data_IF_805159867610
#
_entry.id   IF_805159867610
#
_cell.length_a   1.000
_cell.length_b   1.000
_cell.length_c   1.000
_cell.angle_alpha   90.00
_cell.angle_beta   90.00
_cell.angle_gamma   90.00
#
_symmetry.space_group_name_H-M   'P 1'
#
loop_
_entity.id
_entity.type
_entity.pdbx_description
1 polymer ?
#
# COMPACT_ATOMS: atom_id res chain seq x y z
N UNK A 1 -12.08 28.19 36.98
CA UNK A 1 -10.91 27.58 35.68
C UNK A 1 -10.36 26.38 37.15
N UNK A 2 -10.73 25.26 36.21
CA UNK A 2 -9.35 24.32 36.91
C UNK A 2 -8.03 24.80 36.76
N UNK A 3 -7.35 24.66 38.39
CA UNK A 3 -5.72 24.75 38.06
C UNK A 3 -5.23 23.35 38.25
N UNK A 4 -4.67 23.23 36.83
CA UNK A 4 -3.65 21.88 36.24
C UNK A 4 -3.10 21.73 37.47
N UNK A 5 -2.79 20.35 38.35
CA UNK A 5 -2.50 20.00 39.27
C UNK A 5 -1.21 19.72 39.35
N UNK A 6 -0.36 19.31 40.44
CA UNK A 6 1.18 18.61 39.71
C UNK A 6 1.20 17.63 39.25
N UNK A 7 0.20 16.13 39.17
CA UNK A 7 0.29 15.10 38.73
C UNK A 7 -0.17 15.62 37.16
N UNK A 8 -0.93 16.07 36.73
CA UNK A 8 -1.83 16.65 35.25
C UNK A 8 -0.08 17.81 34.69
N UNK A 9 0.55 18.54 35.61
CA UNK A 9 1.89 18.84 35.18
C UNK A 9 2.87 17.90 34.46
N UNK A 10 3.07 16.95 35.83
CA UNK A 10 4.05 16.02 35.50
C UNK A 10 4.24 15.09 33.79
N UNK A 11 2.73 14.99 33.51
CA UNK A 11 2.58 14.84 32.44
C UNK A 11 2.47 15.44 30.95
N UNK A 12 1.80 16.70 31.37
CA UNK A 12 2.53 17.57 29.99
C UNK A 12 3.72 17.58 30.24
N UNK A 13 4.52 17.88 31.19
CA UNK A 13 6.07 18.36 31.20
C UNK A 13 7.02 17.31 30.24
N UNK A 14 6.25 15.96 30.17
CA UNK A 14 6.56 14.85 29.36
C UNK A 14 6.52 15.24 28.18
N UNK A 15 6.03 16.24 27.35
CA UNK A 15 6.05 16.96 25.93
C UNK A 15 7.32 18.24 25.63
N UNK A 16 7.91 18.06 26.94
CA UNK A 16 8.76 19.38 26.78
C UNK A 16 10.06 18.95 25.58
N UNK A 17 10.56 19.74 25.34
CA UNK A 17 11.62 19.80 24.08
C UNK A 17 13.08 19.71 25.03
N UNK A 18 13.13 20.56 25.49
CA UNK A 18 14.59 20.93 26.48
C UNK A 18 14.54 20.95 27.84
N UNK A 19 15.77 21.00 28.77
CA UNK A 19 16.01 20.83 29.79
C UNK A 19 15.67 21.93 30.09
N UNK A 20 15.63 23.04 29.43
CA UNK A 20 14.94 24.84 29.64
C UNK A 20 14.25 25.03 30.11
N UNK A 21 13.11 24.30 29.19
CA UNK A 21 11.45 24.14 29.85
C UNK A 21 10.95 23.97 31.26
N UNK A 22 11.79 22.75 31.32
CA UNK A 22 11.94 22.48 32.78
C UNK A 22 12.18 23.75 34.04
N UNK A 23 13.31 23.90 33.72
CA UNK A 23 13.53 24.77 34.79
C UNK A 23 12.88 26.04 34.42
N UNK A 24 12.40 26.93 33.19
CA UNK A 24 10.77 27.58 32.82
C UNK A 24 10.12 27.11 33.92
N UNK A 25 9.99 26.22 33.94
CA UNK A 25 8.76 25.73 34.54
C UNK A 25 8.90 25.61 36.45
N UNK A 26 9.97 25.23 37.18
CA UNK A 26 9.86 25.30 38.04
C UNK A 26 10.54 26.47 38.67
N UNK A 27 10.87 27.94 38.03
CA UNK A 27 10.88 29.49 38.19
C UNK A 27 9.95 30.27 38.12
N UNK A 28 8.98 29.94 36.89
CA UNK A 28 7.73 30.64 37.09
C UNK A 28 6.52 29.56 38.05
N UNK A 29 6.33 28.51 38.61
CA UNK A 29 5.24 28.89 39.84
C UNK A 29 6.27 27.93 40.58
N UNK A 30 6.06 27.97 41.63
CA UNK A 30 6.36 27.50 43.20
C UNK A 30 6.17 26.38 43.40
N UNK A 31 4.67 25.57 42.74
CA UNK A 31 3.61 25.02 43.00
C UNK A 31 4.73 23.34 42.24
N UNK A 32 5.08 24.15 41.43
CA UNK A 32 5.92 22.96 40.09
C UNK A 32 7.55 22.97 40.55
N UNK A 33 7.85 23.57 41.57
CA UNK A 33 9.58 23.32 42.16
C UNK A 33 9.63 21.63 41.75
N UNK A 34 9.44 20.78 42.40
CA UNK A 34 9.75 19.46 42.79
C UNK A 34 9.30 18.95 41.12
N UNK A 35 8.86 19.05 40.04
CA UNK A 35 8.01 18.60 39.43
C UNK A 35 9.19 17.59 38.58
N UNK A 36 10.27 17.71 38.33
CA UNK A 36 11.39 16.79 37.72
C UNK A 36 11.63 15.78 38.96
N UNK A 37 11.55 15.69 40.09
CA UNK A 37 11.87 14.79 41.05
C UNK A 37 10.87 13.66 41.15
N UNK A 38 9.92 13.86 40.19
CA UNK A 38 8.87 13.03 40.12
C UNK A 38 9.00 11.96 38.60
N UNK A 39 10.25 12.16 38.31
CA UNK A 39 10.61 11.26 36.93
C UNK A 39 11.08 10.16 37.42
N UNK A 40 10.57 9.29 37.30
CA UNK A 40 11.10 7.46 37.35
C UNK A 40 12.33 7.64 36.17
N UNK A 41 11.77 8.02 34.77
CA UNK A 41 12.54 7.82 33.79
C UNK A 41 12.98 9.25 33.29
N UNK A 42 13.99 9.49 32.24
CA UNK A 42 13.94 11.15 31.73
C UNK A 42 13.22 11.21 30.02
N UNK A 43 12.36 11.74 30.30
CA UNK A 43 11.15 12.60 29.30
C UNK A 43 12.49 13.16 28.02
N UNK A 44 13.12 13.46 28.40
CA UNK A 44 14.69 13.95 27.37
C UNK A 44 15.90 13.11 27.31
N UNK A 45 16.58 13.64 26.54
CA UNK A 45 17.72 13.14 27.00
C UNK A 45 18.91 13.96 27.54
N UNK A 46 19.60 12.88 28.28
CA UNK A 46 20.21 13.82 29.54
C UNK A 46 21.54 13.61 29.35
N UNK A 47 22.48 14.72 29.66
CA UNK A 47 24.00 14.40 29.86
C UNK A 47 24.08 13.95 31.19
N UNK A 48 25.59 13.58 31.77
CA UNK A 48 25.96 13.44 32.94
C UNK A 48 25.42 14.60 34.10
N UNK A 49 26.17 16.18 33.28
CA UNK A 49 25.55 17.10 34.15
C UNK A 49 23.65 17.57 34.39
N UNK A 50 23.53 16.81 33.74
CA UNK A 50 21.52 17.36 33.82
C UNK A 50 21.11 15.71 34.64
N UNK A 51 21.82 14.65 35.00
CA UNK A 51 21.54 13.71 35.26
C UNK A 51 21.22 14.03 36.89
N UNK A 52 22.11 14.91 37.63
CA UNK A 52 21.68 14.74 38.82
C UNK A 52 20.23 15.89 39.35
N UNK A 53 19.63 16.45 38.48
CA UNK A 53 18.32 17.00 38.50
C UNK A 53 17.27 16.03 38.53
N UNK A 54 17.60 14.84 38.17
CA UNK A 54 16.33 13.24 38.32
C UNK A 54 16.73 12.57 38.85
N UNK A 55 16.92 12.68 40.46
CA UNK A 55 17.32 11.86 42.08
C UNK A 55 17.07 10.61 40.94
N UNK A 56 15.61 10.71 41.12
CA UNK A 56 14.83 8.92 41.25
C UNK A 56 14.88 8.52 40.28
N UNK A 57 15.51 8.68 38.93
CA UNK A 57 15.76 8.02 38.10
C UNK A 57 15.77 6.24 37.95
N UNK A 58 15.05 5.42 37.59
CA UNK A 58 15.21 4.08 37.67
C UNK A 58 15.26 3.34 36.31
N UNK A 59 15.32 4.04 35.08
CA UNK A 59 15.24 3.97 33.78
C UNK A 59 15.69 4.63 33.01
N UNK A 60 16.60 4.81 32.23
CA UNK A 60 17.03 5.75 31.56
C UNK A 60 16.22 5.41 29.89
N UNK A 61 15.69 6.12 29.36
CA UNK A 61 15.29 6.00 27.78
C UNK A 61 16.70 6.63 27.12
N UNK A 62 16.75 5.88 26.16
CA UNK A 62 18.45 6.54 25.13
C UNK A 62 17.62 6.32 23.86
N UNK A 63 17.69 7.96 23.62
CA UNK A 63 16.77 8.77 22.08
C UNK A 63 17.96 8.64 21.05
N UNK A 64 18.83 8.64 20.83
CA UNK A 64 19.85 8.21 20.17
C UNK A 64 21.08 8.07 20.62
N UNK A 65 22.13 7.31 19.37
CA UNK A 65 23.59 6.24 19.89
C UNK A 65 24.79 7.54 20.44
N UNK A 66 24.14 8.66 20.46
CA UNK A 66 25.07 9.59 21.16
C UNK A 66 24.55 10.07 22.28
N UNK A 67 23.59 9.82 22.93
CA UNK A 67 23.28 10.10 24.40
C UNK A 67 24.12 9.47 25.27
N UNK A 68 24.51 10.02 26.74
CA UNK A 68 25.73 9.44 27.57
C UNK A 68 24.82 8.66 28.51
N UNK A 69 25.55 7.55 28.91
CA UNK A 69 24.74 6.20 29.09
C UNK A 69 25.30 6.06 31.07
N UNK A 70 24.35 5.94 31.73
CA UNK A 70 24.20 5.89 33.41
C UNK A 70 24.83 4.24 33.43
N UNK A 71 25.36 4.44 34.76
CA UNK A 71 25.82 3.04 35.36
C UNK A 71 24.67 2.50 36.01
N UNK A 72 24.08 1.41 36.20
CA UNK A 72 23.07 0.80 36.89
C UNK A 72 21.85 0.80 37.22
N UNK A 73 21.32 1.42 36.27
CA UNK A 73 20.01 2.17 35.76
C UNK A 73 20.07 0.44 34.71
N UNK A 74 18.26 0.48 34.43
CA UNK A 74 17.98 -0.10 33.26
C UNK A 74 17.80 1.21 32.19
N UNK A 75 18.32 0.13 31.01
CA UNK A 75 18.32 1.04 29.86
C UNK A 75 16.89 1.28 28.86
N UNK A 76 16.16 1.77 27.84
CA UNK A 76 15.16 1.86 27.30
C UNK A 76 15.86 2.12 25.86
N UNK A 77 16.00 1.72 25.01
CA UNK A 77 16.75 1.90 23.57
C UNK A 77 15.31 2.02 22.79
N UNK A 78 15.26 3.25 22.48
CA UNK A 78 13.98 4.25 22.10
C UNK A 78 14.13 4.22 20.26
N UNK A 79 15.68 4.83 20.19
CA UNK A 79 15.84 4.38 18.54
C UNK A 79 15.92 3.58 17.96
N UNK A 80 15.89 3.02 16.85
CA UNK A 80 16.01 1.94 15.70
C UNK A 80 17.42 1.54 15.96
N UNK A 81 17.59 0.13 16.09
CA UNK A 81 18.76 -1.19 16.08
C UNK A 81 18.28 -2.09 15.07
N UNK A 82 19.55 -2.44 14.54
CA UNK A 82 19.06 -3.67 13.77
C UNK A 82 19.54 -4.64 15.03
N UNK A 83 19.07 -6.29 14.30
CA UNK A 83 18.76 -7.30 14.97
C UNK A 83 20.63 -7.23 15.78
N UNK A 84 21.30 -7.62 14.62
CA UNK A 84 23.18 -7.58 15.07
C UNK A 84 23.27 -7.15 16.01
N UNK A 85 23.05 -6.40 16.53
CA UNK A 85 23.42 -5.25 17.59
C UNK A 85 22.90 -5.85 18.89
N UNK A 86 21.42 -6.22 18.69
CA UNK A 86 20.87 -6.85 19.87
C UNK A 86 21.40 -7.71 20.40
N UNK A 87 21.74 -8.96 19.26
CA UNK A 87 21.88 -10.09 19.21
C UNK A 87 23.77 -10.61 20.09
N UNK A 88 24.23 -9.49 19.92
CA UNK A 88 25.67 -9.08 20.14
C UNK A 88 25.90 -8.87 21.59
N UNK A 89 24.87 -7.76 22.19
CA UNK A 89 25.19 -6.96 23.51
C UNK A 89 24.58 -8.03 24.66
N UNK A 90 23.49 -8.74 24.14
CA UNK A 90 22.87 -9.62 25.21
C UNK A 90 22.75 -9.29 26.54
N UNK A 91 22.70 -8.08 27.47
CA UNK A 91 22.18 -7.13 28.21
C UNK A 91 21.08 -6.96 28.82
N UNK A 92 20.83 -8.10 29.81
CA UNK A 92 19.17 -8.10 30.19
C UNK A 92 19.03 -7.18 30.64
N UNK A 93 19.48 -5.99 31.19
CA UNK A 93 19.18 -4.55 31.96
C UNK A 93 18.76 -3.83 30.58
N UNK A 94 19.10 -3.82 29.68
CA UNK A 94 18.90 -3.06 28.09
C UNK A 94 17.44 -3.55 27.50
N UNK A 95 16.73 -2.73 27.52
CA UNK A 95 15.37 -3.30 26.92
C UNK A 95 14.89 -1.87 25.11
N UNK A 96 15.18 -2.76 23.80
CA UNK A 96 15.27 -2.25 22.98
C UNK A 96 13.41 -2.45 22.18
N UNK A 97 13.17 -1.05 21.94
CA UNK A 97 11.76 -0.99 21.32
C UNK A 97 11.59 -0.49 20.03
N UNK A 98 12.70 -0.56 19.03
CA UNK A 98 12.33 -0.78 17.87
C UNK A 98 13.63 -1.45 17.10
N UNK A 99 13.57 -2.67 17.01
CA UNK A 99 14.46 -3.73 16.48
C UNK A 99 14.08 -3.87 15.38
N UNK A 100 14.94 -3.83 14.34
CA UNK A 100 14.68 -4.42 12.28
C UNK A 100 15.63 -5.52 12.41
N UNK A 101 14.79 -6.10 11.85
CA UNK A 101 15.61 -7.26 10.81
C UNK A 101 16.15 -6.99 9.42
N UNK A 102 17.57 -6.41 9.21
CA UNK A 102 17.94 -5.88 7.79
C UNK A 102 18.20 -7.18 7.30
N UNK A 103 18.31 -6.44 6.39
CA UNK A 103 19.27 -8.01 5.03
C UNK A 103 20.60 -8.58 5.39
N UNK A 104 21.26 -7.14 6.30
CA UNK A 104 22.93 -8.31 6.40
C UNK A 104 22.28 -9.10 8.08
N UNK A 105 21.31 -8.67 8.40
CA UNK A 105 20.69 -9.67 9.47
C UNK A 105 20.24 -11.32 9.06
N UNK A 106 19.88 -10.92 8.02
CA UNK A 106 18.86 -12.43 7.46
C UNK A 106 20.05 -12.78 6.52
N UNK A 107 21.13 -12.42 6.05
CA UNK A 107 22.45 -12.97 5.60
C UNK A 107 23.58 -13.75 6.63
N UNK A 108 23.27 -13.02 7.44
CA UNK A 108 24.35 -13.55 9.43
C UNK A 108 23.26 -14.75 9.91
N UNK A 109 21.95 -14.74 9.75
CA UNK A 109 21.37 -15.25 10.98
C UNK A 109 20.33 -16.20 10.52
N UNK A 110 19.80 -16.11 8.91
CA UNK A 110 19.36 -17.00 7.99
C UNK A 110 17.48 -16.11 7.83
N UNK A 111 16.86 -17.04 7.39
CA UNK A 111 15.94 -16.94 6.37
C UNK A 111 14.45 -16.88 7.97
N UNK A 112 14.98 -17.38 8.80
CA UNK A 112 14.22 -16.92 10.29
C UNK A 112 14.13 -16.14 11.34
N UNK A 113 12.94 -15.06 10.95
CA UNK A 113 12.95 -14.05 11.90
C UNK A 113 13.11 -14.30 13.04
N UNK A 114 13.91 -13.52 13.97
CA UNK A 114 13.73 -13.83 15.67
C UNK A 114 13.12 -13.12 16.75
N UNK A 115 12.80 -13.88 17.59
CA UNK A 115 11.63 -13.32 18.62
C UNK A 115 12.16 -11.94 18.99
N UNK A 116 11.70 -10.98 19.21
CA UNK A 116 11.59 -9.81 19.56
C UNK A 116 12.10 -8.30 18.87
N UNK A 117 12.06 -8.94 16.86
CA UNK A 117 12.37 -7.68 15.72
C UNK A 117 10.99 -7.63 16.03
N UNK A 118 11.18 -6.06 15.45
CA UNK A 118 9.88 -5.00 15.41
C UNK A 118 9.25 -4.83 13.87
N UNK A 119 10.13 -5.13 13.34
CA UNK A 119 10.00 -4.46 11.78
C UNK A 119 11.40 -4.79 10.54
N UNK A 120 10.85 -5.38 9.96
CA UNK A 120 11.77 -5.75 8.66
C UNK A 120 12.43 -4.60 8.20
N UNK A 121 13.41 -4.47 7.70
CA UNK A 121 14.25 -3.58 6.75
C UNK A 121 13.67 -3.64 5.87
N UNK A 122 14.14 -2.49 4.66
CA UNK A 122 14.07 -2.64 3.40
C UNK A 122 14.89 -3.40 2.81
N UNK A 123 14.67 -4.23 1.16
CA UNK A 123 15.03 -5.31 0.91
C UNK A 123 15.56 -6.47 1.85
N UNK A 124 15.00 -6.55 2.87
CA UNK A 124 15.44 -7.26 3.83
C UNK A 124 15.80 -9.03 3.49
N UNK A 125 14.56 -9.68 2.42
CA UNK A 125 14.58 -11.03 2.27
C UNK A 125 14.73 -10.94 0.46
N UNK A 126 14.96 -9.44 -0.36
CA UNK A 126 15.15 -9.55 -1.14
C UNK A 126 15.86 -10.81 -2.10
N UNK A 127 15.70 -11.26 -3.04
CA UNK A 127 16.39 -12.33 -3.90
C UNK A 127 16.30 -13.55 -2.77
N UNK A 128 15.66 -13.37 -1.76
CA UNK A 128 15.80 -14.90 -0.72
C UNK A 128 15.07 -16.12 -1.58
N UNK A 129 15.79 -17.29 -1.33
CA UNK A 129 15.55 -18.28 -1.79
C UNK A 129 14.42 -19.28 -1.21
N UNK A 130 14.16 -18.83 0.08
CA UNK A 130 12.91 -19.49 0.98
C UNK A 130 11.48 -19.45 0.45
N UNK A 131 11.11 -20.86 0.57
CA UNK A 131 9.82 -21.17 -0.06
C UNK A 131 8.76 -21.16 0.67
N UNK A 132 8.90 -20.83 2.11
CA UNK A 132 7.81 -19.76 3.13
C UNK A 132 8.53 -19.34 3.81
N UNK A 133 7.61 -18.21 4.43
CA UNK A 133 8.10 -17.09 5.74
C UNK A 133 7.11 -17.12 6.34
N UNK A 134 7.15 -17.03 7.65
CA UNK A 134 6.39 -16.51 9.24
C UNK A 134 6.74 -15.20 9.40
N UNK A 135 6.09 -13.82 9.11
CA UNK A 135 5.97 -12.91 9.99
C UNK A 135 5.66 -12.76 11.49
N UNK A 136 6.37 -12.91 12.58
CA UNK A 136 6.20 -13.28 13.88
C UNK A 136 5.26 -12.00 14.34
N UNK A 137 4.42 -12.22 15.20
CA UNK A 137 3.67 -11.51 16.30
C UNK A 137 4.05 -10.41 16.87
N UNK A 138 5.40 -9.95 16.89
CA UNK A 138 6.22 -9.35 17.05
C UNK A 138 6.24 -7.92 16.54
N UNK A 139 6.47 -8.17 15.21
CA UNK A 139 6.25 -7.47 13.76
C UNK A 139 5.44 -6.21 13.47
N UNK A 140 5.48 -5.36 13.09
CA UNK A 140 4.44 -3.99 13.25
C UNK A 140 4.78 -3.32 11.66
N UNK A 141 5.81 -3.74 11.16
CA UNK A 141 6.20 -3.35 9.76
C UNK A 141 6.60 -3.91 8.77
N UNK A 142 6.83 -3.75 7.63
CA UNK A 142 8.11 -4.58 6.24
C UNK A 142 8.47 -3.09 5.61
N UNK A 143 9.61 -3.42 5.50
CA UNK A 143 9.88 -2.53 4.84
C UNK A 143 9.74 -2.35 3.05
N UNK A 144 10.49 -1.78 2.29
CA UNK A 144 9.63 -1.55 0.72
C UNK A 144 11.11 -2.79 0.07
N UNK A 145 10.51 -3.30 -0.86
CA UNK A 145 11.02 -4.34 -1.47
C UNK A 145 11.56 -5.66 -0.69
N UNK A 146 11.15 -5.87 0.67
CA UNK A 146 11.43 -6.60 1.63
C UNK A 146 11.22 -7.99 0.87
N UNK A 147 10.21 -8.30 0.15
CA UNK A 147 10.39 -9.76 -0.22
C UNK A 147 10.04 -9.62 -2.04
N UNK A 148 10.82 -8.45 -2.59
CA UNK A 148 10.79 -8.21 -3.98
C UNK A 148 11.87 -9.55 -4.75
N UNK A 149 12.00 -10.05 -5.98
CA UNK A 149 12.60 -11.48 -6.75
C UNK A 149 12.72 -12.71 -5.53
N UNK A 150 11.96 -12.74 -4.62
CA UNK A 150 11.74 -13.83 -4.18
C UNK A 150 11.23 -14.93 -4.80
N UNK A 151 11.72 -15.57 -6.08
CA UNK A 151 10.69 -16.12 -6.76
C UNK A 151 10.42 -17.60 -6.48
N UNK A 152 11.14 -18.18 -5.31
CA UNK A 152 10.22 -19.24 -5.08
C UNK A 152 9.46 -19.17 -3.96
N UNK A 153 9.39 -18.25 -3.36
CA UNK A 153 8.21 -17.69 -2.23
C UNK A 153 7.25 -18.36 -2.49
N UNK A 154 6.24 -19.63 -2.03
CA UNK A 154 5.06 -19.72 -2.49
C UNK A 154 3.97 -19.82 -1.38
N UNK A 155 4.39 -19.26 -0.72
CA UNK A 155 3.69 -18.93 1.23
C UNK A 155 3.93 -17.92 1.81
N UNK A 156 3.28 -16.97 2.46
CA UNK A 156 3.65 -16.60 3.32
C UNK A 156 2.41 -15.74 4.39
N UNK A 157 3.01 -16.00 5.78
CA UNK A 157 1.98 -15.68 6.61
C UNK A 157 2.21 -14.24 7.22
N UNK A 158 1.34 -12.80 6.93
CA UNK A 158 1.55 -12.05 7.84
C UNK A 158 0.78 -11.57 8.46
N UNK A 159 1.41 -11.72 9.90
CA UNK A 159 0.50 -11.46 11.06
C UNK A 159 -0.32 -10.35 11.00
N UNK A 160 -1.63 -9.92 11.57
CA UNK A 160 -2.42 -9.17 11.88
C UNK A 160 -1.94 -7.77 12.65
N UNK A 161 -0.67 -8.07 13.15
CA UNK A 161 -0.11 -6.57 13.87
C UNK A 161 0.65 -5.82 13.06
N UNK A 162 1.36 -6.55 11.53
CA UNK A 162 1.56 -5.71 10.52
C UNK A 162 0.52 -4.57 10.48
N UNK A 163 1.10 -2.99 11.06
CA UNK A 163 0.24 -1.99 10.18
C UNK A 163 0.94 -1.46 9.33
N UNK A 164 1.83 -1.39 8.53
CA UNK A 164 2.37 -0.82 7.50
C UNK A 164 3.07 -0.95 6.62
N UNK A 165 2.76 -1.91 5.23
CA UNK A 165 3.64 -2.82 4.32
C UNK A 165 4.42 -1.80 3.34
N UNK A 166 5.45 -1.61 2.63
CA UNK A 166 6.00 -1.19 2.01
C UNK A 166 6.00 -1.28 0.57
N UNK A 167 6.22 -0.31 -0.22
CA UNK A 167 6.53 -0.47 -1.69
C UNK A 167 6.38 -1.67 -2.53
N UNK A 168 6.34 -2.29 -3.29
CA UNK A 168 6.69 -3.27 -4.33
C UNK A 168 7.60 -4.91 -3.26
N UNK A 169 6.70 -5.00 -2.55
CA UNK A 169 7.08 -5.91 -1.14
C UNK A 169 6.98 -7.68 -1.77
N UNK A 170 6.24 -7.71 -2.69
CA UNK A 170 6.40 -8.86 -3.24
C UNK A 170 6.22 -9.12 -5.25
N UNK A 171 7.47 -8.18 -5.08
CA UNK A 171 7.37 -7.51 -6.74
C UNK A 171 8.16 -9.01 -7.04
N UNK A 172 8.33 -9.55 -7.85
CA UNK A 172 8.32 -10.85 -9.09
C UNK A 172 8.27 -11.63 -7.89
N UNK A 173 7.57 -12.27 -7.00
CA UNK A 173 7.60 -13.13 -6.19
C UNK A 173 6.53 -14.32 -6.95
N UNK A 174 7.53 -14.68 -8.05
CA UNK A 174 6.34 -15.57 -9.08
C UNK A 174 5.75 -17.11 -9.02
N UNK A 175 6.55 -17.60 -7.41
CA UNK A 175 5.44 -19.41 -7.39
C UNK A 175 4.61 -18.62 -6.41
N UNK A 176 4.43 -17.09 -5.82
CA UNK A 176 3.15 -17.13 -4.60
C UNK A 176 2.13 -16.91 -5.27
N UNK A 177 1.91 -18.11 -4.40
CA UNK A 177 0.24 -18.95 -4.17
C UNK A 177 -0.63 -18.56 -3.36
N UNK A 178 -0.35 -18.12 -2.25
CA UNK A 178 -1.17 -17.76 -1.19
C UNK A 178 -0.46 -17.25 -0.02
N UNK A 179 -1.22 -15.49 -0.09
CA UNK A 179 -0.52 -14.59 0.84
C UNK A 179 -2.18 -14.34 1.90
N UNK A 180 -1.67 -14.30 3.06
CA UNK A 180 -2.62 -13.48 4.04
C UNK A 180 -2.08 -11.76 4.32
N UNK A 181 -2.55 -11.06 4.44
CA UNK A 181 -2.98 -9.42 4.41
C UNK A 181 -3.28 -9.27 5.77
N UNK A 182 -2.60 -8.41 6.50
CA UNK A 182 -2.78 -8.24 7.36
C UNK A 182 -4.45 -6.79 7.84
N UNK A 183 -5.05 -7.26 8.54
CA UNK A 183 -6.59 -6.65 8.68
C UNK A 183 -6.71 -5.08 8.20
N UNK A 184 -5.42 -4.55 8.99
CA UNK A 184 -5.60 -2.72 9.76
C UNK A 184 -4.96 -2.10 8.25
N UNK A 185 -4.25 -2.82 6.77
CA UNK A 185 -4.11 -1.94 5.99
C UNK A 185 -4.94 -1.45 5.60
N UNK A 186 -5.07 0.45 4.94
CA UNK A 186 -5.64 1.27 4.36
C UNK A 186 -5.59 1.10 2.84
N UNK A 187 -4.27 0.71 2.43
CA UNK A 187 -3.78 0.75 0.86
C UNK A 187 -3.25 -0.51 0.54
N UNK A 188 -3.12 -0.62 -0.77
CA UNK A 188 -2.46 -1.28 -1.25
C UNK A 188 -1.22 -0.85 -1.75
N UNK A 189 -0.13 -0.68 -1.49
CA UNK A 189 1.27 0.20 -2.07
C UNK A 189 1.73 -0.27 -3.14
N UNK A 190 1.90 0.89 -3.82
CA UNK A 190 2.44 0.59 -5.69
C UNK A 190 3.21 -0.57 -6.03
N UNK A 191 3.17 -1.51 -7.11
CA UNK A 191 3.57 -2.44 -7.22
C UNK A 191 4.16 -3.64 -6.35
N UNK A 192 2.78 -3.71 -5.15
CA UNK A 192 2.90 -4.78 -4.52
C UNK A 192 2.91 -5.97 -4.60
N UNK A 193 2.24 -6.48 -6.01
CA UNK A 193 2.51 -8.16 -6.15
C UNK A 193 2.89 -8.31 -7.46
N UNK A 194 3.34 -6.84 -8.27
CA UNK A 194 3.69 -6.92 -9.61
C UNK A 194 4.60 -8.28 -10.15
N UNK A 195 4.17 -9.01 -11.31
CA UNK A 195 4.89 -10.35 -12.03
C UNK A 195 4.41 -11.49 -10.62
N UNK A 196 3.55 -11.40 -9.49
CA UNK A 196 3.25 -12.50 -8.93
C UNK A 196 2.18 -13.73 -9.95
N UNK A 197 3.15 -14.42 -10.99
CA UNK A 197 2.43 -14.94 -12.05
C UNK A 197 1.76 -16.48 -11.92
N UNK A 198 1.75 -16.94 -10.12
CA UNK A 198 0.77 -17.93 -9.71
C UNK A 198 0.07 -17.43 -8.98
N UNK A 199 -0.16 -16.39 -8.52
CA UNK A 199 -1.22 -16.09 -7.15
C UNK A 199 -2.52 -15.81 -8.17
N UNK A 200 -3.03 -17.01 -7.93
CA UNK A 200 -4.76 -17.06 -8.34
C UNK A 200 -5.63 -16.31 -7.98
N UNK A 201 -5.91 -16.26 -6.74
CA UNK A 201 -6.92 -15.59 -5.92
C UNK A 201 -6.09 -14.59 -4.59
N UNK A 202 -6.84 -13.69 -3.95
CA UNK A 202 -6.64 -12.72 -2.97
C UNK A 202 -7.43 -11.90 -2.45
N UNK A 203 -7.96 -12.30 -1.22
CA UNK A 203 -8.68 -11.29 -0.30
C UNK A 203 -8.03 -10.25 0.03
N UNK A 204 -8.78 -9.18 -0.31
CA UNK A 204 -7.81 -7.68 0.20
C UNK A 204 -8.62 -7.59 1.68
N UNK A 205 -8.36 -6.87 2.35
CA UNK A 205 -8.82 -6.19 3.63
C UNK A 205 -9.79 -5.85 3.79
N UNK A 206 -10.40 -5.49 4.71
CA UNK A 206 -11.95 -4.50 4.70
C UNK A 206 -12.04 -3.57 4.81
N UNK A 207 -10.59 -2.87 4.97
CA UNK A 207 -10.52 -1.28 5.20
C UNK A 207 -9.93 -0.98 4.19
N UNK A 208 -9.13 -1.48 3.55
CA UNK A 208 -8.70 -1.11 1.81
C UNK A 208 -9.12 0.05 1.18
N UNK A 209 -8.80 1.38 1.03
CA UNK A 209 -9.63 2.36 0.33
C UNK A 209 -9.20 2.56 -1.30
N UNK A 210 -8.05 2.08 -0.95
CA UNK A 210 -6.89 2.32 -2.29
C UNK A 210 -6.45 1.01 -2.77
N UNK A 211 -5.89 1.35 -4.15
CA UNK A 211 -4.91 0.46 -4.93
C UNK A 211 -4.16 1.22 -5.37
N UNK A 212 -2.80 1.51 -5.01
CA UNK A 212 -1.90 2.27 -6.02
C UNK A 212 -1.17 1.67 -7.45
N UNK A 213 -0.59 2.37 -7.92
CA UNK A 213 -0.11 1.98 -9.25
C UNK A 213 0.68 0.21 -9.23
N UNK A 214 0.11 -0.01 -10.42
CA UNK A 214 0.62 -1.71 -10.74
C UNK A 214 0.57 -3.00 -9.88
N UNK A 215 -0.30 -2.57 -8.89
CA UNK A 215 -0.32 -3.54 -7.67
C UNK A 215 -0.44 -4.65 -8.16
N UNK A 216 -1.20 -5.15 -9.27
CA UNK A 216 -1.19 -6.68 -9.30
C UNK A 216 -0.78 -6.77 -11.09
N UNK A 217 0.01 -5.48 -11.74
CA UNK A 217 0.66 -5.15 -12.88
C UNK A 217 1.03 -7.12 -13.06
N UNK A 218 0.82 -7.87 -14.44
CA UNK A 218 1.13 -8.73 -14.80
C UNK A 218 0.92 -10.52 -13.63
N UNK A 219 0.32 -10.13 -12.84
CA UNK A 219 -0.30 -11.33 -12.08
C UNK A 219 -1.18 -12.12 -13.27
N UNK A 220 -0.40 -12.65 -14.19
CA UNK A 220 -0.92 -13.56 -15.14
C UNK A 220 -1.71 -14.45 -14.73
N UNK A 221 -1.65 -15.46 -13.79
CA UNK A 221 -2.72 -16.65 -13.36
C UNK A 221 -4.36 -15.77 -12.32
N UNK A 222 -3.59 -14.44 -11.94
CA UNK A 222 -5.36 -14.37 -11.07
C UNK A 222 -6.18 -14.16 -11.70
N UNK A 223 -7.06 -15.31 -10.87
CA UNK A 223 -8.63 -14.90 -11.70
C UNK A 223 -9.83 -14.13 -10.87
N UNK A 224 -9.55 -13.99 -9.51
CA UNK A 224 -10.49 -13.07 -8.71
C UNK A 224 -9.75 -12.57 -7.73
N UNK A 225 -10.39 -11.77 -7.56
CA UNK A 225 -9.93 -10.35 -6.41
C UNK A 225 -11.07 -10.21 -5.67
N UNK A 226 -10.69 -10.34 -4.37
CA UNK A 226 -12.66 -9.97 -3.06
C UNK A 226 -11.56 -8.72 -2.85
N UNK A 227 -12.53 -7.67 -3.47
CA UNK A 227 -12.38 -6.29 -2.76
C UNK A 227 -12.76 -5.87 -1.45
N UNK A 228 -12.51 -4.76 -0.88
CA UNK A 228 -12.83 -3.89 0.35
C UNK A 228 -14.30 -3.38 -0.48
N UNK A 229 -14.89 -3.32 0.23
CA UNK A 229 -16.32 -2.39 -0.03
C UNK A 229 -16.27 -0.47 -0.12
N UNK A 230 -15.03 -0.28 0.99
CA UNK A 230 -14.44 0.73 0.83
C UNK A 230 -12.98 1.87 -0.02
N UNK A 231 -12.97 0.75 -0.95
CA UNK A 231 -12.45 0.47 -2.40
C UNK A 231 -12.91 2.18 -3.01
N UNK A 232 -12.28 3.00 -3.28
CA UNK A 232 -12.85 4.21 -3.64
C UNK A 232 -12.35 4.73 -5.06
N UNK A 233 -10.44 4.03 -5.28
CA UNK A 233 -9.89 3.92 -6.42
C UNK A 233 -8.64 3.11 -6.52
N UNK A 234 -8.89 2.56 -7.96
CA UNK A 234 -7.96 1.66 -8.34
C UNK A 234 -6.65 2.21 -9.05
N UNK A 235 -5.75 2.43 -9.03
CA UNK A 235 -4.36 2.82 -10.08
C UNK A 235 -4.12 2.84 -10.99
N UNK A 236 -3.38 3.39 -12.07
CA UNK A 236 -2.83 2.96 -12.80
C UNK A 236 -1.95 1.75 -13.48
N UNK A 237 -2.61 0.71 -14.29
CA UNK A 237 -1.93 -0.53 -14.26
C UNK A 237 -2.50 -1.77 -13.16
N UNK A 238 -3.21 -1.01 -12.03
CA UNK A 238 -3.38 -2.01 -10.96
C UNK A 238 -3.46 -3.44 -11.39
N UNK A 239 -4.02 -3.66 -12.52
CA UNK A 239 -4.67 -5.13 -12.95
C UNK A 239 -3.86 -5.69 -14.64
N UNK A 240 -3.52 -4.39 -15.02
CA UNK A 240 -2.93 -4.41 -16.32
C UNK A 240 -2.46 -5.74 -16.64
N UNK A 241 -2.29 -6.48 -17.57
CA UNK A 241 -1.79 -7.87 -17.75
C UNK A 241 -2.21 -9.02 -16.91
N UNK A 242 -3.54 -9.20 -16.53
CA UNK A 242 -4.17 -9.80 -15.26
C UNK A 242 -4.76 -10.78 -16.46
N UNK A 243 -3.83 -11.68 -17.47
CA UNK A 243 -4.53 -12.20 -18.50
C UNK A 243 -6.29 -13.12 -17.93
N UNK A 244 -6.07 -14.17 -16.98
CA UNK A 244 -6.80 -15.21 -16.43
C UNK A 244 -7.97 -14.42 -15.80
N UNK A 245 -7.83 -12.82 -15.39
CA UNK A 245 -8.63 -12.41 -15.12
C UNK A 245 -10.29 -12.20 -15.75
N UNK A 246 -11.04 -13.39 -15.57
CA UNK A 246 -12.39 -13.66 -16.05
C UNK A 246 -13.94 -12.71 -15.49
N UNK A 247 -13.42 -12.39 -14.17
CA UNK A 247 -15.05 -12.06 -13.87
C UNK A 247 -14.03 -11.10 -12.29
N UNK A 248 -14.94 -9.57 -12.48
CA UNK A 248 -14.24 -8.58 -11.77
C UNK A 248 -15.45 -8.05 -11.30
N UNK A 249 -15.86 -8.12 -9.61
CA UNK A 249 -16.57 -7.02 -9.24
C UNK A 249 -16.29 -5.87 -8.58
N UNK A 250 -17.02 -4.75 -9.13
CA UNK A 250 -16.52 -3.25 -8.50
C UNK A 250 -17.28 -2.98 -7.54
N UNK A 251 -16.80 -1.91 -6.52
CA UNK A 251 -17.36 -2.09 -5.46
C UNK A 251 -17.84 -0.59 -5.36
N UNK A 252 -19.31 -0.77 -4.74
CA UNK A 252 -20.10 0.52 -4.88
C UNK A 252 -19.83 2.47 -4.77
N UNK A 253 -18.52 1.92 -4.27
CA UNK A 253 -17.58 3.49 -3.46
C UNK A 253 -16.72 3.54 -4.73
N UNK A 254 -16.03 3.32 -5.87
CA UNK A 254 -15.26 3.57 -6.42
C UNK A 254 -15.92 3.85 -7.47
N UNK A 255 -14.75 5.56 -7.39
CA UNK A 255 -14.91 6.50 -7.93
C UNK A 255 -14.12 7.10 -9.12
N UNK A 256 -13.20 6.29 -9.53
CA UNK A 256 -12.20 6.36 -10.76
C UNK A 256 -11.44 5.01 -10.67
N UNK A 257 -11.24 4.77 -12.22
CA UNK A 257 -10.57 3.38 -12.75
C UNK A 257 -8.77 4.35 -13.56
N UNK A 258 -8.23 4.11 -13.09
CA UNK A 258 -6.74 4.79 -13.36
C UNK A 258 -6.71 4.13 -15.20
N UNK A 259 -5.63 4.59 -15.33
CA UNK A 259 -4.96 4.60 -16.88
C UNK A 259 -4.53 3.26 -16.82
N UNK A 260 -4.73 2.14 -18.07
CA UNK A 260 -4.70 1.02 -18.69
C UNK A 260 -4.82 0.17 -17.23
N UNK A 261 -5.76 0.39 -15.95
CA UNK A 261 -5.92 -0.42 -15.30
C UNK A 261 -6.26 -1.52 -15.32
N UNK A 262 -7.06 -1.93 -16.14
CA UNK A 262 -7.14 -3.52 -16.81
C UNK A 262 -6.86 -3.89 -18.13
N UNK A 263 -5.96 -2.76 -18.82
CA UNK A 263 -5.13 -3.12 -20.05
C UNK A 263 -4.86 -4.66 -20.24
N UNK A 264 -5.31 -5.52 -21.36
CA UNK A 264 -4.38 -6.97 -21.88
C UNK A 264 -5.35 -8.09 -20.47
N UNK A 265 -6.45 -7.81 -19.90
CA UNK A 265 -7.19 -8.58 -18.99
C UNK A 265 -8.22 -9.59 -20.12
N UNK A 266 -6.99 -10.69 -20.70
CA UNK A 266 -7.85 -10.93 -21.94
C UNK A 266 -9.11 -12.15 -21.61
N UNK A 267 -9.38 -12.26 -20.24
CA UNK A 267 -10.80 -13.08 -20.42
C UNK A 267 -12.12 -12.60 -19.92
N UNK A 268 -11.35 -11.46 -19.61
CA UNK A 268 -12.71 -10.47 -18.85
C UNK A 268 -14.01 -9.99 -19.85
N UNK A 269 -15.07 -10.67 -19.70
CA UNK A 269 -15.97 -11.35 -20.40
C UNK A 269 -17.44 -9.72 -20.77
N UNK A 270 -17.40 -9.18 -19.32
CA UNK A 270 -18.60 -8.69 -19.04
C UNK A 270 -17.90 -8.09 -18.16
N UNK A 271 -18.61 -6.35 -17.56
CA UNK A 271 -18.38 -5.14 -16.67
C UNK A 271 -19.88 -4.73 -16.48
N UNK A 272 -19.84 -4.64 -15.38
CA UNK A 272 -21.07 -3.81 -14.72
C UNK A 272 -20.05 -2.91 -13.87
N UNK A 273 -20.21 -1.34 -14.32
CA UNK A 273 -19.59 -0.61 -13.31
C UNK A 273 -20.05 -0.20 -12.37
N UNK A 274 -19.78 0.25 -11.27
CA UNK A 274 -20.68 0.75 -10.30
C UNK A 274 -21.15 2.42 -10.38
N UNK A 275 -22.28 2.87 -10.07
CA UNK A 275 -23.16 3.69 -10.18
C UNK A 275 -22.33 5.19 -10.09
N UNK A 276 -21.52 5.11 -8.76
CA UNK A 276 -20.61 6.30 -8.58
C UNK A 276 -19.54 6.22 -9.54
N UNK A 277 -18.96 5.67 -9.94
CA UNK A 277 -17.89 5.79 -11.23
C UNK A 277 -17.86 6.77 -12.41
N UNK A 278 -16.98 7.74 -11.76
CA UNK A 278 -17.22 9.20 -12.89
C UNK A 278 -15.75 9.01 -14.18
N UNK A 279 -14.93 8.37 -13.93
CA UNK A 279 -14.02 8.62 -15.14
C UNK A 279 -13.13 7.00 -15.02
N UNK A 280 -13.21 7.38 -16.14
CA UNK A 280 -11.92 5.81 -16.96
C UNK A 280 -11.02 6.35 -17.36
N UNK A 281 -9.66 5.95 -16.66
CA UNK A 281 -8.56 6.80 -17.49
C UNK A 281 -8.02 6.31 -18.90
N UNK A 282 -6.83 6.75 -19.60
CA UNK A 282 -6.71 6.16 -20.46
C UNK A 282 -6.06 4.89 -20.59
N UNK A 283 -6.31 4.10 -22.16
CA UNK A 283 -6.27 3.12 -22.05
C UNK A 283 -6.86 1.71 -21.25
N UNK A 284 -7.86 2.37 -20.26
CA UNK A 284 -8.43 1.54 -19.08
C UNK A 284 -8.54 -0.02 -19.52
N UNK A 285 -9.33 -0.72 -20.42
CA UNK A 285 -9.79 -1.61 -21.21
C UNK A 285 -8.96 -2.13 -22.16
N UNK A 286 -7.89 -1.77 -22.75
CA UNK A 286 -7.14 -1.82 -23.76
C UNK A 286 -7.14 -3.60 -23.38
N UNK A 287 -6.93 -3.91 -25.13
CA UNK A 287 -6.83 -4.88 -25.78
C UNK A 287 -7.60 -6.29 -24.22
N UNK A 288 -9.06 -5.89 -23.89
CA UNK A 288 -9.39 -6.91 -23.78
C UNK A 288 -10.66 -7.65 -24.45
N UNK A 289 -9.71 -9.16 -25.17
CA UNK A 289 -10.49 -8.94 -26.23
C UNK A 289 -11.45 -10.33 -26.08
N UNK A 290 -12.03 -10.60 -25.13
CA UNK A 290 -13.06 -11.33 -24.86
C UNK A 290 -14.68 -10.49 -24.46
N UNK A 291 -13.98 -9.01 -23.71
CA UNK A 291 -15.02 -8.00 -23.76
C UNK A 291 -16.20 -7.79 -24.26
N UNK A 292 -17.31 -8.61 -24.32
CA UNK A 292 -18.43 -8.65 -25.33
C UNK A 292 -19.29 -7.42 -25.13
N UNK A 293 -19.94 -7.17 -23.72
CA UNK A 293 -20.89 -6.57 -22.99
C UNK A 293 -20.13 -5.03 -22.11
N UNK A 294 -20.37 -4.08 -22.05
CA UNK A 294 -20.00 -3.20 -20.89
C UNK A 294 -21.58 -1.85 -20.64
N UNK A 295 -21.38 -2.09 -19.35
CA UNK A 295 -22.49 -1.18 -18.84
C UNK A 295 -21.68 -0.02 -18.55
N UNK A 296 -22.04 1.12 -18.88
CA UNK A 296 -21.56 2.40 -18.41
C UNK A 296 -22.11 2.96 -17.26
N UNK A 297 -21.95 3.88 -15.78
CA UNK A 297 -22.66 3.75 -14.92
C UNK A 297 -23.59 5.58 -15.63
N UNK A 298 -24.51 6.23 -14.97
CA UNK A 298 -25.20 7.40 -15.36
C UNK A 298 -24.27 8.38 -15.77
N UNK A 299 -23.33 8.23 -14.19
CA UNK A 299 -23.06 9.78 -13.60
C UNK A 299 -21.35 9.59 -14.28
N UNK A 300 -21.21 8.67 -15.63
CA UNK A 300 -19.81 8.79 -15.97
C UNK A 300 -19.50 9.75 -16.55
N UNK A 301 -18.75 11.15 -16.41
CA UNK A 301 -18.24 12.30 -16.98
C UNK A 301 -17.10 12.12 -17.75
N UNK A 302 -16.44 10.99 -18.13
CA UNK A 302 -15.13 10.84 -18.68
C UNK A 302 -15.01 9.48 -19.14
N UNK A 303 -14.11 9.16 -20.38
CA UNK A 303 -13.40 8.13 -20.74
C UNK A 303 -12.61 8.16 -21.98
N UNK A 304 -11.05 7.52 -20.94
CA UNK A 304 -9.66 8.12 -21.36
C UNK A 304 -9.81 8.02 -22.93
N UNK A 305 -8.20 8.34 -23.52
CA UNK A 305 -8.26 7.75 -24.71
C UNK A 305 -7.72 6.28 -25.24
N UNK A 306 -8.01 5.67 -26.18
CA UNK A 306 -8.05 4.28 -26.33
C UNK A 306 -8.33 3.26 -25.21
N UNK A 307 -9.55 4.20 -24.83
CA UNK A 307 -10.57 3.15 -23.31
C UNK A 307 -10.31 1.46 -23.40
N UNK A 308 -11.10 1.71 -24.64
CA UNK A 308 -11.58 -0.06 -25.15
C UNK A 308 -11.01 -0.19 -26.76
N UNK A 309 -9.89 0.48 -26.79
CA UNK A 309 -9.00 -0.10 -27.96
C UNK A 309 -8.56 -1.48 -28.18
N UNK A 310 -8.60 -2.17 -29.54
CA UNK A 310 -8.64 -3.55 -29.65
C UNK A 310 -9.28 -4.32 -28.56
N UNK A 311 -10.94 -4.12 -28.37
CA UNK A 311 -11.52 -4.90 -27.64
C UNK A 311 -13.03 -5.85 -28.87
N UNK A 312 -12.11 -6.99 -29.57
CA UNK A 312 -12.41 -6.99 -30.80
C UNK A 312 -13.57 -7.83 -30.84
N UNK A 313 -14.09 -8.19 -29.55
CA UNK A 313 -15.33 -8.63 -29.22
C UNK A 313 -16.69 -8.15 -28.51
N UNK A 314 -16.25 -6.76 -28.59
CA UNK A 314 -17.09 -6.04 -27.97
C UNK A 314 -18.56 -5.44 -28.79
N UNK A 315 -19.52 -5.79 -28.61
CA UNK A 315 -20.85 -5.69 -29.22
C UNK A 315 -21.80 -4.72 -28.71
N UNK A 316 -21.87 -4.34 -27.29
CA UNK A 316 -22.69 -4.08 -26.73
C UNK A 316 -21.97 -3.05 -26.09
N UNK A 317 -22.21 -1.45 -25.62
CA UNK A 317 -22.23 -0.83 -24.48
C UNK A 317 -22.92 0.39 -24.77
N UNK A 318 -23.41 0.53 -23.34
CA UNK A 318 -24.75 1.62 -23.07
C UNK A 318 -23.81 3.11 -22.31
N UNK A 319 -23.96 3.79 -23.69
CA UNK A 319 -22.94 4.98 -23.72
C UNK A 319 -24.36 6.40 -22.92
N UNK A 320 -24.56 6.60 -21.75
CA UNK A 320 -25.64 8.06 -21.17
C UNK A 320 -25.74 8.84 -22.00
N UNK A 321 -26.65 9.39 -22.07
CA UNK A 321 -26.98 10.29 -22.98
C UNK A 321 -26.44 11.66 -22.18
N UNK A 322 -25.36 11.80 -21.66
CA UNK A 322 -24.63 13.06 -20.89
C UNK A 322 -23.69 13.77 -21.47
N UNK A 323 -23.19 15.32 -21.91
CA UNK A 323 -22.08 15.49 -22.42
C UNK A 323 -20.77 14.81 -21.67
N UNK A 324 -20.55 13.51 -22.21
CA UNK A 324 -19.32 12.92 -21.50
C UNK A 324 -18.39 13.02 -22.77
N UNK A 325 -17.11 13.31 -22.16
CA UNK A 325 -15.94 13.45 -23.22
C UNK A 325 -15.37 12.08 -23.00
N UNK A 326 -15.50 11.74 -24.69
CA UNK A 326 -14.44 10.13 -25.07
C UNK A 326 -13.60 10.46 -25.86
N UNK A 327 -12.35 10.16 -25.20
CA UNK A 327 -10.78 10.10 -25.51
C UNK A 327 -10.82 9.91 -27.16
N UNK A 328 -9.43 10.18 -27.41
CA UNK A 328 -9.19 10.11 -28.76
C UNK A 328 -8.77 8.09 -28.92
N UNK A 329 -9.32 7.55 -30.05
CA UNK A 329 -9.21 6.22 -30.49
C UNK A 329 -9.89 5.19 -29.73
N UNK A 330 -10.38 5.46 -28.40
CA UNK A 330 -11.61 4.87 -27.71
C UNK A 330 -12.04 3.42 -27.97
N UNK A 331 -12.19 3.28 -29.47
CA UNK A 331 -12.71 2.56 -29.79
C UNK A 331 -12.43 1.72 -30.90
N UNK A 332 -11.10 1.99 -30.83
CA UNK A 332 -9.96 1.93 -32.26
C UNK A 332 -10.05 0.32 -32.37
N UNK A 333 -10.23 -0.40 -33.16
CA UNK A 333 -10.35 -1.83 -33.41
C UNK A 333 -11.30 -2.92 -32.99
N UNK A 334 -12.28 -1.97 -32.09
CA UNK A 334 -13.48 -3.29 -31.94
C UNK A 334 -14.42 -3.26 -33.18
N UNK A 335 -14.09 -4.49 -33.71
CA UNK A 335 -14.30 -4.89 -34.98
C UNK A 335 -15.86 -5.38 -34.63
N UNK A 336 -16.49 -6.07 -33.52
CA UNK A 336 -17.48 -6.32 -33.49
C UNK A 336 -18.66 -5.11 -33.37
N UNK A 337 -18.12 -4.10 -32.71
CA UNK A 337 -19.11 -3.06 -32.34
C UNK A 337 -19.85 -2.07 -33.33
N UNK A 338 -21.30 -2.09 -33.49
CA UNK A 338 -22.24 -1.51 -34.56
C UNK A 338 -22.07 -0.16 -33.88
N UNK A 339 -21.68 0.80 -34.98
CA UNK A 339 -22.15 2.02 -35.18
C UNK A 339 -23.10 2.79 -34.24
N UNK A 340 -24.40 1.84 -34.51
CA UNK A 340 -25.73 2.30 -33.42
C UNK A 340 -25.76 2.14 -31.93
N UNK A 341 -24.63 1.69 -31.55
CA UNK A 341 -24.37 1.48 -30.10
C UNK A 341 -23.63 3.32 -29.55
N UNK A 342 -23.32 4.18 -30.45
CA UNK A 342 -22.80 5.37 -29.87
C UNK A 342 -23.37 6.40 -30.66
N UNK A 343 -23.40 7.17 -29.72
CA UNK A 343 -24.06 8.84 -29.74
C UNK A 343 -23.58 9.20 -31.39
N UNK A 344 -24.77 9.92 -31.69
CA UNK A 344 -24.35 10.56 -32.62
C UNK A 344 -23.39 11.78 -32.88
N UNK A 345 -23.13 12.66 -31.96
CA UNK A 345 -21.85 13.70 -31.47
C UNK A 345 -20.73 13.21 -31.77
N UNK A 346 -20.32 11.17 -31.02
CA UNK A 346 -19.12 11.11 -31.20
C UNK A 346 -19.23 10.48 -32.66
N UNK A 347 -19.80 9.84 -33.16
CA UNK A 347 -20.04 9.83 -34.67
C UNK A 347 -19.46 10.89 -35.54
N UNK A 348 -19.74 11.71 -35.59
CA UNK A 348 -19.96 13.18 -36.20
C UNK A 348 -18.14 13.72 -35.87
N UNK A 349 -17.58 13.52 -34.62
CA UNK A 349 -16.41 14.30 -34.15
C UNK A 349 -15.76 13.32 -35.04
N UNK A 350 -16.18 12.01 -35.12
CA UNK A 350 -14.83 11.01 -35.54
C UNK A 350 -14.56 11.49 -36.87
N UNK A 351 -15.72 12.03 -38.08
CA UNK A 351 -15.91 12.10 -39.16
C UNK A 351 -14.98 13.86 -39.67
N UNK A 352 -15.33 14.47 -38.85
CA UNK A 352 -15.09 15.67 -38.60
C UNK A 352 -13.46 16.38 -38.87
N UNK A 353 -12.82 15.32 -38.51
CA UNK A 353 -11.43 15.98 -38.05
C UNK A 353 -10.42 14.59 -37.76
N UNK A 354 -9.47 14.00 -38.76
CA UNK A 354 -8.37 13.33 -39.44
C UNK A 354 -8.83 12.22 -39.96
N UNK A 355 -8.55 11.63 -41.37
CA UNK A 355 -8.17 10.50 -41.89
C UNK A 355 -7.95 9.65 -41.64
N UNK A 356 -7.60 9.60 -40.02
CA UNK A 356 -6.85 8.56 -39.86
C UNK A 356 -7.26 7.77 -38.68
N UNK A 357 -8.53 7.90 -38.19
CA UNK A 357 -9.42 7.72 -36.60
C UNK A 357 -10.73 6.46 -37.26
N UNK A 358 -10.90 5.95 -38.53
CA UNK A 358 -11.53 4.79 -38.64
C UNK A 358 -11.11 3.73 -40.05
N UNK A 359 -9.83 3.66 -39.42
CA UNK A 359 -9.76 2.10 -40.06
C UNK A 359 -11.02 1.21 -39.35
N UNK A 360 -11.84 1.13 -39.85
CA UNK A 360 -12.99 -0.26 -39.91
C UNK A 360 -12.59 -0.86 -41.05
N UNK A 361 -11.44 -1.75 -41.11
CA UNK A 361 -10.82 -2.60 -41.40
C UNK A 361 -11.75 -3.97 -42.01
N UNK A 362 -12.19 -4.20 -42.24
CA UNK A 362 -13.16 -5.46 -42.38
C UNK A 362 -14.72 -5.56 -42.52
N UNK A 363 -15.30 -4.65 -42.82
CA UNK A 363 -16.76 -5.09 -43.30
C UNK A 363 -16.62 -6.08 -44.41
N UNK A 364 -17.48 -7.52 -44.00
CA UNK A 364 -17.93 -8.60 -44.82
C UNK A 364 -18.53 -8.06 -45.76
N UNK A 365 -17.83 -7.91 -46.91
CA UNK A 365 -18.87 -7.25 -47.95
C UNK A 365 -20.02 -8.42 -47.55
N UNK A 366 -21.56 -8.30 -47.47
CA UNK A 366 -22.43 -9.10 -48.17
C UNK A 366 -22.38 -9.60 -49.73
N UNK A 367 -21.77 -10.94 -49.86
CA UNK A 367 -22.30 -12.17 -50.75
C UNK A 367 -22.13 -13.03 -50.49
#
# INVERSE_FOLDING_TARGET
MGMIDVYSMMIISKYFETFSDFVSLMFVCKKYRENIERFHFNPISLTLKTRKYFPRLETQHIYCSKDELFESIKKVVEYEVDYKTVAEQQDPSITYKRVVYTKEDRITFGDKIPNGVKSLGDYCFYRSKATEVIIPTSVVSIGKNSFSECEQLSKIDISNRVTSIGISVFNKCKSLQKVILPKYITSLKSHTFISCSSLRALELPPDIESLEMFCFYNCMSLESVTLSENLSHIGDFAFGNCTSLSYFEFPQKLLELGSSAFSRCLHLRSLSLPEKLNKLGSSCFRECGNLTHVELPQNISQIGDCCFKSCCKLEHINIPTLPINVGNHCFQQCSNLHTSELPLDLILSTNASNEEFLYFNNVPKIC
#
